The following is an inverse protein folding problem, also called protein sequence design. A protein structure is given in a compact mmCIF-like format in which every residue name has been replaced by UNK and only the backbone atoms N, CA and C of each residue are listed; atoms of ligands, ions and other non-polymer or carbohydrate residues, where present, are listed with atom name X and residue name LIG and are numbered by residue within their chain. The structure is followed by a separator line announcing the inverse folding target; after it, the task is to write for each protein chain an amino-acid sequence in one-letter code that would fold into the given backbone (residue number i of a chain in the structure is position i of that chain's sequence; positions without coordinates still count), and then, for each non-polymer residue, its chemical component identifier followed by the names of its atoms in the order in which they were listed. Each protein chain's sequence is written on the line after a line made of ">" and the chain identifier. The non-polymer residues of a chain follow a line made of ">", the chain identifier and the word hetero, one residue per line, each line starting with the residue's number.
data_IF_764254383616
#
_entry.id   IF_764254383616
#
_cell.length_a   1.000
_cell.length_b   1.000
_cell.length_c   1.000
_cell.angle_alpha   90.00
_cell.angle_beta   90.00
_cell.angle_gamma   90.00
#
_symmetry.space_group_name_H-M   'P 1'
#
loop_
_entity.id
_entity.type
_entity.pdbx_description
1 polymer ?
#
# COMPACT_ATOMS: atom_id res chain seq x y z
N UNK A 1 5.79 14.82 -47.26
CA UNK A 1 5.28 14.34 -46.35
C UNK A 1 6.46 13.59 -45.42
N UNK A 2 7.25 14.27 -44.17
CA UNK A 2 8.55 13.33 -43.83
C UNK A 2 8.11 12.28 -42.95
N UNK A 3 8.91 11.17 -43.89
CA UNK A 3 9.06 9.79 -43.05
C UNK A 3 9.64 9.93 -41.30
N UNK A 4 8.74 10.27 -40.18
CA UNK A 4 9.08 9.48 -39.06
C UNK A 4 9.63 8.69 -39.08
N UNK A 5 10.86 7.90 -38.92
CA UNK A 5 10.90 6.60 -38.54
C UNK A 5 10.79 5.91 -37.51
N UNK A 6 9.68 5.27 -37.30
CA UNK A 6 9.13 5.04 -35.65
C UNK A 6 10.28 3.81 -35.27
N UNK A 7 11.63 3.45 -35.76
CA UNK A 7 12.46 2.85 -35.59
C UNK A 7 14.02 3.96 -34.44
N UNK A 8 13.35 5.13 -34.49
CA UNK A 8 14.11 5.77 -34.00
C UNK A 8 13.58 6.09 -32.45
N UNK A 9 12.48 5.98 -31.72
CA UNK A 9 12.11 6.24 -30.51
C UNK A 9 12.78 5.28 -29.22
N UNK A 10 13.42 6.23 -28.52
CA UNK A 10 14.20 6.07 -27.22
C UNK A 10 13.40 6.12 -26.27
N UNK A 11 13.76 5.77 -24.96
CA UNK A 11 12.62 6.45 -23.82
C UNK A 11 14.40 6.06 -22.36
N UNK A 12 14.16 6.85 -21.57
CA UNK A 12 14.97 6.25 -20.47
C UNK A 12 14.59 5.39 -19.82
N UNK A 13 15.55 4.64 -19.31
CA UNK A 13 15.19 3.28 -17.97
C UNK A 13 14.73 3.90 -17.07
N UNK A 14 13.88 3.32 -15.96
CA UNK A 14 13.30 3.78 -15.29
C UNK A 14 14.45 3.50 -14.10
N UNK A 15 15.22 2.48 -14.18
CA UNK A 15 15.96 2.04 -12.68
C UNK A 15 17.34 2.29 -12.72
N UNK A 16 18.14 3.31 -13.99
CA UNK A 16 19.65 3.55 -14.41
C UNK A 16 19.42 4.66 -14.95
N UNK A 17 18.32 5.03 -15.79
CA UNK A 17 18.30 6.14 -16.58
C UNK A 17 19.09 6.24 -17.76
N UNK A 18 19.70 4.94 -18.22
CA UNK A 18 20.16 5.20 -19.72
C UNK A 18 19.64 4.74 -20.95
N UNK A 19 19.82 5.42 -22.19
CA UNK A 19 18.82 5.83 -22.98
C UNK A 19 18.93 4.32 -24.25
N UNK A 20 17.83 3.71 -23.79
CA UNK A 20 16.52 2.45 -24.65
C UNK A 20 16.22 2.85 -25.46
N UNK A 21 15.90 1.75 -26.59
CA UNK A 21 15.72 1.46 -28.12
C UNK A 21 14.13 1.06 -27.57
N UNK A 22 13.31 1.73 -27.99
CA UNK A 22 12.00 1.35 -27.95
C UNK A 22 11.84 -0.12 -28.64
N UNK A 23 11.09 -1.44 -27.83
CA UNK A 23 10.74 -2.88 -28.10
C UNK A 23 12.42 -3.43 -27.90
N UNK A 24 13.26 -2.59 -27.16
CA UNK A 24 14.21 -3.69 -26.38
C UNK A 24 13.85 -4.46 -24.95
N UNK A 25 14.47 -5.61 -25.35
CA UNK A 25 13.67 -6.61 -23.96
C UNK A 25 14.79 -6.22 -22.31
N UNK A 26 15.78 -5.90 -22.52
CA UNK A 26 16.73 -5.29 -21.95
C UNK A 26 17.41 -4.23 -21.73
N UNK A 27 17.65 -3.53 -20.49
CA UNK A 27 18.55 -2.63 -20.53
C UNK A 27 19.96 -3.25 -20.71
N UNK A 28 20.82 -2.56 -21.75
CA UNK A 28 22.30 -3.02 -21.80
C UNK A 28 22.94 -2.15 -20.75
N UNK A 29 22.93 -1.32 -19.86
CA UNK A 29 23.51 -0.76 -19.25
C UNK A 29 23.02 -1.56 -17.38
N UNK A 30 22.03 -1.71 -16.91
CA UNK A 30 21.54 -2.44 -15.83
C UNK A 30 20.73 -3.51 -15.89
N UNK A 31 21.14 -4.26 -17.04
CA UNK A 31 20.48 -5.72 -16.77
C UNK A 31 18.69 -6.00 -16.50
N UNK A 32 18.22 -4.47 -16.19
CA UNK A 32 16.40 -4.84 -16.27
C UNK A 32 15.73 -5.30 -17.25
N UNK A 33 15.02 -6.07 -17.24
CA UNK A 33 14.23 -6.65 -18.24
C UNK A 33 12.69 -6.18 -18.10
N UNK A 34 12.13 -6.32 -19.74
CA UNK A 34 10.83 -6.67 -19.99
C UNK A 34 9.88 -6.90 -19.10
N UNK A 35 10.05 -7.74 -18.39
CA UNK A 35 9.50 -8.33 -17.27
C UNK A 35 9.56 -7.11 -15.45
N UNK A 36 10.30 -6.21 -15.71
CA UNK A 36 10.44 -4.96 -15.02
C UNK A 36 9.26 -3.60 -14.97
N UNK A 37 8.48 -4.04 -15.75
CA UNK A 37 7.30 -3.20 -15.98
C UNK A 37 7.19 -2.11 -16.80
N UNK A 38 8.52 -1.83 -17.45
CA UNK A 38 8.50 -0.80 -18.26
C UNK A 38 8.65 -1.39 -19.99
N UNK A 39 8.10 -2.39 -20.06
CA UNK A 39 8.34 -2.57 -21.28
C UNK A 39 6.20 -2.41 -21.92
N UNK A 40 6.32 -1.34 -22.03
CA UNK A 40 4.62 -0.62 -22.22
C UNK A 40 4.17 -0.52 -23.73
N UNK A 41 3.84 -2.46 -23.81
CA UNK A 41 2.34 -2.63 -24.87
C UNK A 41 1.39 -2.11 -23.69
N UNK A 42 1.38 -2.00 -22.47
CA UNK A 42 0.55 -1.69 -21.02
C UNK A 42 1.45 -0.23 -20.95
N UNK A 43 1.28 1.21 -21.14
CA UNK A 43 1.42 2.18 -20.67
C UNK A 43 1.52 2.00 -18.92
N UNK A 44 1.53 2.91 -18.50
CA UNK A 44 1.00 3.77 -17.39
C UNK A 44 -0.87 3.61 -17.84
N UNK A 45 -1.09 2.84 -17.48
CA UNK A 45 -2.85 2.96 -17.67
C UNK A 45 -3.11 3.98 -16.99
N UNK A 46 -2.98 5.34 -17.29
CA UNK A 46 -3.76 6.94 -16.77
C UNK A 46 -5.20 6.19 -16.33
N UNK A 47 -5.77 5.07 -16.83
CA UNK A 47 -6.63 4.17 -16.77
C UNK A 47 -6.74 3.32 -15.81
N UNK A 48 -5.25 3.18 -15.02
CA UNK A 48 -5.26 2.59 -13.54
C UNK A 48 -6.35 3.08 -12.96
N UNK A 49 -7.57 2.00 -12.11
CA UNK A 49 -8.48 2.61 -11.61
C UNK A 49 -8.11 2.97 -10.05
N UNK A 50 -6.69 3.71 -9.82
CA UNK A 50 -6.97 4.25 -8.90
C UNK A 50 -8.51 4.97 -8.10
N UNK A 51 -8.93 3.91 -7.80
CA UNK A 51 -10.38 4.20 -7.30
C UNK A 51 -10.12 5.21 -6.04
N UNK A 52 -10.10 6.29 -6.39
CA UNK A 52 -10.44 7.46 -6.04
C UNK A 52 -11.77 7.72 -4.65
N UNK A 53 -12.48 6.47 -4.98
CA UNK A 53 -13.80 6.40 -3.82
C UNK A 53 -12.87 5.74 -3.25
N UNK A 54 -12.25 6.04 -2.12
CA UNK A 54 -11.56 5.48 -0.73
C UNK A 54 -13.14 5.44 0.22
N UNK A 55 -13.91 4.06 0.30
CA UNK A 55 -13.85 3.05 1.39
C UNK A 55 -13.37 2.29 1.69
N UNK A 56 -12.44 1.55 1.33
CA UNK A 56 -11.10 1.12 1.63
C UNK A 56 -10.35 1.81 0.94
N UNK A 57 -9.98 2.57 2.26
CA UNK A 57 -8.37 2.75 2.07
C UNK A 57 -6.77 1.89 2.87
N UNK A 58 -6.01 1.70 1.69
CA UNK A 58 -4.83 0.16 1.65
C UNK A 58 -4.20 1.13 3.05
N UNK A 59 -5.21 -0.47 4.25
CA UNK A 59 -4.58 -0.45 5.87
C UNK A 59 -2.82 -0.55 5.75
N UNK A 60 -2.01 0.32 5.63
CA UNK A 60 -0.25 -0.02 5.68
C UNK A 60 0.18 -0.96 7.19
N UNK A 61 -0.72 -0.20 8.22
CA UNK A 61 -0.71 -0.78 9.32
C UNK A 61 -1.19 -2.45 9.62
N UNK A 62 -2.35 -2.93 9.11
CA UNK A 62 -2.70 -4.16 8.80
C UNK A 62 -1.85 -5.16 8.25
N UNK A 63 -1.55 -4.82 6.99
CA UNK A 63 -0.41 -5.01 6.06
C UNK A 63 0.92 -5.44 6.43
N UNK A 64 1.26 -4.49 7.37
CA UNK A 64 2.74 -4.77 8.30
C UNK A 64 2.62 -5.49 8.88
N UNK A 65 1.60 -5.63 10.04
CA UNK A 65 1.21 -6.32 11.04
C UNK A 65 0.96 -8.32 10.75
N UNK A 66 0.42 -8.12 9.10
CA UNK A 66 0.40 -9.19 8.95
C UNK A 66 1.38 -10.33 7.87
N UNK A 67 2.32 -9.23 7.31
CA UNK A 67 3.18 -9.72 6.89
C UNK A 67 5.00 -9.38 7.71
N UNK A 68 4.72 -8.58 8.02
CA UNK A 68 6.13 -8.07 8.68
C UNK A 68 5.49 -7.86 10.16
N UNK A 69 5.52 -8.72 10.97
CA UNK A 69 4.84 -8.80 12.47
C UNK A 69 6.07 -8.39 13.63
N UNK A 70 7.34 -8.23 13.19
CA UNK A 70 8.30 -8.24 13.84
C UNK A 70 8.75 -6.35 13.93
N UNK A 71 8.15 -6.05 12.61
CA UNK A 71 7.93 -4.41 12.26
C UNK A 71 6.97 -4.11 12.64
N UNK A 72 5.81 -4.14 13.57
CA UNK A 72 4.27 -3.58 13.69
C UNK A 72 5.13 -2.74 14.67
N UNK A 73 4.36 -1.61 14.79
CA UNK A 73 3.87 -0.42 16.14
C UNK A 73 3.18 -1.10 16.57
N UNK A 74 3.48 -1.46 18.21
CA UNK A 74 2.74 -2.18 19.09
C UNK A 74 1.53 -1.03 19.56
N UNK A 75 1.67 0.20 18.89
CA UNK A 75 0.34 1.35 19.24
C UNK A 75 -0.14 1.18 18.15
N UNK A 76 0.05 0.59 16.96
CA UNK A 76 -1.40 0.61 16.17
C UNK A 76 -2.01 -1.15 16.14
N UNK A 77 -1.54 -1.34 17.28
CA UNK A 77 -2.30 -2.44 17.75
C UNK A 77 -3.29 -2.45 18.78
N UNK A 78 -3.73 -1.03 18.89
CA UNK A 78 -4.24 -0.56 19.99
C UNK A 78 -5.54 -0.38 19.75
N UNK A 79 -6.31 -1.05 18.67
CA UNK A 79 -8.02 -1.80 18.19
C UNK A 79 -8.69 -2.86 18.88
N UNK A 80 -7.44 -3.37 19.67
CA UNK A 80 -8.44 -4.53 20.24
C UNK A 80 -9.34 -4.04 21.21
N UNK A 81 -10.90 -4.12 20.84
CA UNK A 81 -11.72 -3.81 21.14
C UNK A 81 -12.27 -5.13 22.51
N UNK A 82 -11.53 -4.73 23.53
CA UNK A 82 -11.79 -5.34 24.41
C UNK A 82 -13.12 -5.56 24.95
N UNK A 83 -13.87 -6.36 24.67
CA UNK A 83 -15.51 -6.51 24.92
C UNK A 83 -15.64 -6.98 26.34
N UNK A 84 -14.62 -7.30 27.05
CA UNK A 84 -15.07 -7.42 28.99
C UNK A 84 -14.47 -6.17 29.41
N UNK A 85 -14.26 -5.00 28.91
CA UNK A 85 -13.85 -3.60 29.92
C UNK A 85 -15.07 -2.91 30.51
N UNK A 86 -16.22 -2.91 29.02
CA UNK A 86 -17.38 -2.45 29.52
C UNK A 86 -18.55 -3.12 30.58
N UNK A 87 -18.22 -4.30 30.44
CA UNK A 87 -18.84 -5.42 31.58
C UNK A 87 -18.19 -5.16 32.91
N UNK A 88 -16.57 -4.85 32.99
CA UNK A 88 -16.00 -4.31 34.37
C UNK A 88 -16.22 -2.89 34.66
N UNK A 89 -16.46 -2.04 33.91
CA UNK A 89 -17.10 -0.56 33.97
C UNK A 89 -18.20 -0.80 34.45
N UNK A 90 -19.12 -1.42 34.00
CA UNK A 90 -20.32 -1.28 34.81
C UNK A 90 -20.42 -2.13 36.28
N UNK A 91 -20.38 -3.07 36.02
CA UNK A 91 -20.21 -3.64 37.75
C UNK A 91 -19.35 -2.82 38.89
N UNK A 92 -18.11 -1.62 38.22
CA UNK A 92 -17.91 -1.21 39.43
C UNK A 92 -18.60 -0.21 39.74
N UNK A 93 -19.38 0.21 38.75
CA UNK A 93 -20.27 1.25 38.98
C UNK A 93 -21.50 0.57 39.79
N UNK A 94 -21.82 -0.33 39.74
CA UNK A 94 -23.15 -1.06 39.99
C UNK A 94 -22.82 -1.30 42.16
N UNK A 95 -21.76 -1.72 41.96
CA UNK A 95 -21.23 -2.01 43.23
C UNK A 95 -20.75 -0.85 44.24
N UNK A 96 -20.13 0.72 43.77
CA UNK A 96 -20.34 1.85 44.07
C UNK A 96 -21.64 2.67 44.20
N UNK A 97 -22.51 2.50 43.61
CA UNK A 97 -23.87 2.88 43.44
C UNK A 97 -24.85 1.91 44.52
N UNK A 98 -24.60 0.60 45.09
CA UNK A 98 -24.82 0.25 45.38
C UNK A 98 -24.27 -0.10 47.31
N UNK A 99 -23.29 0.57 47.13
CA UNK A 99 -22.41 0.98 48.34
C UNK A 99 -22.87 2.40 49.18
N UNK A 100 -23.38 2.94 48.26
CA UNK A 100 -23.61 4.60 48.71
C UNK A 100 -24.93 4.58 49.04
N UNK A 101 -25.56 3.62 48.12
CA UNK A 101 -27.09 3.32 48.94
C UNK A 101 -27.52 2.63 49.78
N UNK A 102 -26.58 1.91 50.26
CA UNK A 102 -26.56 0.98 51.78
C UNK A 102 -26.39 1.65 52.94
N UNK A 103 -24.92 2.68 52.67
CA UNK A 103 -24.75 3.48 53.78
C UNK A 103 -25.46 4.88 53.91
#
# INVERSE_FOLDING_TARGET
>A
MPFHDRDSQTFHCPHCDAVVKVGARVCRSCGATDDCGWNSDGGWNDDADFDTDADDDFDYDDFVAREFPEHADPAALKNANRPWLPIVVLALIVTLLFSMFVF
#
